data_IF_521330357244
#
_entry.id   IF_521330357244
#
_cell.length_a   1.000
_cell.length_b   1.000
_cell.length_c   1.000
_cell.angle_alpha   90.00
_cell.angle_beta   90.00
_cell.angle_gamma   90.00
#
_symmetry.space_group_name_H-M   'P 1'
#
loop_
_entity.id
_entity.type
_entity.pdbx_description
1 polymer ?
#
# COMPACT_ATOMS: atom_id res chain seq x y z
N UNK A 1 -18.34 -5.76 26.92
CA UNK A 1 -18.66 -5.04 25.26
C UNK A 1 -17.69 -3.46 25.21
N UNK A 2 -17.40 -3.23 24.16
CA UNK A 2 -16.68 -1.51 23.50
C UNK A 2 -17.77 -1.00 22.81
N UNK A 3 -17.70 0.19 23.50
CA UNK A 3 -18.16 1.39 22.77
C UNK A 3 -17.01 2.09 22.22
N UNK A 4 -16.86 2.48 20.79
CA UNK A 4 -15.54 2.91 20.26
C UNK A 4 -15.86 4.26 19.33
N UNK A 5 -15.47 5.56 20.19
CA UNK A 5 -15.41 6.90 19.35
C UNK A 5 -14.00 6.94 18.64
N UNK A 6 -13.98 6.69 17.14
CA UNK A 6 -13.30 6.72 16.18
C UNK A 6 -13.06 7.82 14.59
N UNK A 7 -12.00 8.58 14.66
CA UNK A 7 -12.06 10.02 13.60
C UNK A 7 -11.68 9.72 12.27
N UNK A 8 -11.09 8.18 12.19
CA UNK A 8 -10.77 8.02 10.88
C UNK A 8 -10.65 6.03 10.53
N UNK A 9 -12.32 5.89 10.99
CA UNK A 9 -12.89 4.34 10.53
C UNK A 9 -13.29 4.47 9.04
N UNK A 10 -13.40 3.53 8.85
CA UNK A 10 -13.73 3.43 7.25
C UNK A 10 -15.18 2.41 7.48
N UNK A 11 -16.37 3.04 7.09
CA UNK A 11 -17.28 2.42 6.13
C UNK A 11 -17.02 1.10 4.89
N UNK A 12 -17.42 0.12 5.44
CA UNK A 12 -17.26 -1.19 4.62
C UNK A 12 -18.07 -1.76 4.20
N UNK A 13 -19.39 -1.56 5.00
CA UNK A 13 -20.63 -2.46 4.25
C UNK A 13 -20.96 -2.51 2.99
N UNK A 14 -20.78 -1.88 1.88
CA UNK A 14 -20.59 -2.54 0.65
C UNK A 14 -19.40 -3.18 0.17
N UNK A 15 -18.63 -3.66 0.69
CA UNK A 15 -17.53 -4.28 0.23
C UNK A 15 -17.58 -5.78 1.45
N UNK A 16 -18.87 -5.77 2.43
CA UNK A 16 -19.41 -7.23 3.48
C UNK A 16 -19.75 -7.75 2.92
N UNK A 17 -19.81 -9.54 3.61
CA UNK A 17 -20.39 -9.92 2.92
C UNK A 17 -22.11 -9.85 3.67
N UNK A 18 -21.42 -9.31 5.10
CA UNK A 18 -22.66 -9.16 5.91
C UNK A 18 -23.35 -7.86 5.74
N UNK A 19 -24.55 -7.90 4.63
CA UNK A 19 -25.08 -6.86 3.76
C UNK A 19 -25.74 -5.98 5.01
N UNK A 20 -26.22 -6.56 6.07
CA UNK A 20 -26.86 -6.08 7.22
C UNK A 20 -26.15 -5.54 8.32
N UNK A 21 -25.22 -5.39 8.22
CA UNK A 21 -23.92 -4.81 9.36
C UNK A 21 -23.76 -3.31 8.50
N UNK A 22 -23.71 -2.54 9.43
CA UNK A 22 -22.89 -1.29 9.11
C UNK A 22 -21.62 -1.47 9.79
N UNK A 23 -20.79 -2.38 9.12
CA UNK A 23 -19.54 -2.53 9.58
C UNK A 23 -18.39 -1.13 9.30
N UNK A 24 -17.29 -0.88 10.52
CA UNK A 24 -16.25 0.14 10.35
C UNK A 24 -15.41 -0.84 10.56
N UNK A 25 -14.39 -0.26 9.64
CA UNK A 25 -13.00 -0.97 9.31
C UNK A 25 -12.22 0.16 10.10
N UNK A 26 -11.23 0.09 11.44
CA UNK A 26 -10.21 0.53 12.09
C UNK A 26 -8.91 0.44 11.44
N UNK A 27 -8.27 1.50 11.06
CA UNK A 27 -6.81 1.09 10.63
C UNK A 27 -6.16 0.53 11.18
N UNK A 28 -5.42 -0.01 10.89
CA UNK A 28 -4.11 -0.79 11.73
C UNK A 28 -2.84 0.29 12.98
N UNK A 29 -2.99 0.33 13.92
CA UNK A 29 -2.15 0.65 14.63
C UNK A 29 -3.05 1.82 15.31
N UNK A 30 -4.09 1.68 14.80
CA UNK A 30 -4.61 2.62 16.26
C UNK A 30 -4.71 2.55 17.42
N UNK A 31 -4.51 3.81 18.37
CA UNK A 31 -4.31 4.28 19.24
C UNK A 31 -5.78 4.45 20.35
N UNK A 32 -6.39 4.04 21.40
CA UNK A 32 -7.30 4.42 21.89
C UNK A 32 -7.03 4.40 23.37
N UNK A 33 -7.72 5.42 24.08
CA UNK A 33 -7.66 5.75 25.59
C UNK A 33 -8.68 5.65 26.22
N UNK A 34 -8.91 4.48 27.35
CA UNK A 34 -10.49 4.60 28.35
C UNK A 34 -10.66 5.49 28.29
N UNK A 35 -12.35 5.83 28.35
CA UNK A 35 -12.51 7.03 28.65
C UNK A 35 -13.29 6.46 29.84
N UNK A 36 -14.29 5.67 30.02
CA UNK A 36 -14.74 4.91 31.24
C UNK A 36 -15.17 3.39 30.84
N UNK A 37 -15.89 3.13 32.74
CA UNK A 37 -16.67 2.16 32.05
C UNK A 37 -18.15 2.18 32.31
N UNK A 38 -18.82 1.21 32.19
CA UNK A 38 -20.14 0.96 32.67
C UNK A 38 -20.74 -0.41 32.74
N UNK A 39 -21.58 -0.40 33.62
CA UNK A 39 -22.21 -1.97 34.60
C UNK A 39 -23.36 -1.81 34.22
N UNK A 40 -24.17 -1.84 32.87
CA UNK A 40 -25.41 -1.45 33.01
C UNK A 40 -26.54 -2.30 33.69
N UNK A 41 -26.17 -3.39 34.28
CA UNK A 41 -27.45 -3.66 34.98
C UNK A 41 -26.43 -4.59 36.70
N UNK A 42 -26.76 -4.29 37.34
CA UNK A 42 -26.54 -4.89 38.80
C UNK A 42 -26.79 -6.58 39.13
N UNK A 43 -27.75 -6.83 38.22
CA UNK A 43 -28.59 -8.18 37.57
C UNK A 43 -27.06 -9.25 37.21
N UNK A 44 -26.26 -8.19 36.02
CA UNK A 44 -25.66 -9.07 35.34
C UNK A 44 -23.98 -8.64 35.60
N UNK A 45 -23.47 -9.00 36.47
CA UNK A 45 -22.17 -8.74 36.47
C UNK A 45 -20.84 -8.67 35.66
N UNK A 46 -21.28 -9.79 35.17
CA UNK A 46 -19.99 -10.03 34.14
C UNK A 46 -20.04 -8.91 32.57
N UNK A 47 -21.62 -8.11 32.20
CA UNK A 47 -21.46 -7.67 31.43
C UNK A 47 -20.64 -5.92 31.42
N UNK A 48 -19.53 -6.08 31.13
CA UNK A 48 -18.89 -4.47 31.37
C UNK A 48 -18.85 -3.60 29.76
N UNK A 49 -19.59 -2.55 29.73
CA UNK A 49 -19.45 -1.70 28.36
C UNK A 49 -17.69 -1.07 29.03
N UNK A 50 -16.56 -1.07 28.18
CA UNK A 50 -15.83 -0.44 28.17
C UNK A 50 -16.05 0.82 26.77
N UNK A 51 -15.74 2.28 27.63
CA UNK A 51 -15.64 3.54 26.26
C UNK A 51 -14.24 3.48 26.02
N UNK A 52 -14.23 3.61 24.65
CA UNK A 52 -12.51 4.01 24.07
C UNK A 52 -12.98 5.02 23.37
N UNK A 53 -11.91 5.99 23.28
CA UNK A 53 -11.72 7.44 22.20
C UNK A 53 -10.33 7.11 21.56
N UNK A 54 -10.36 7.00 20.42
CA UNK A 54 -9.57 7.10 19.49
C UNK A 54 -8.36 8.21 19.48
N UNK A 55 -7.24 8.29 19.60
CA UNK A 55 -6.57 9.15 19.92
C UNK A 55 -5.41 9.14 18.72
N UNK A 56 -4.62 10.27 18.33
CA UNK A 56 -3.05 10.15 17.26
C UNK A 56 -2.39 9.89 17.88
N UNK A 57 -1.96 8.19 17.29
CA UNK A 57 -0.79 7.63 17.68
C UNK A 57 0.65 8.70 17.46
N UNK A 58 1.06 8.20 18.92
CA UNK A 58 2.50 9.60 19.27
C UNK A 58 3.49 9.12 18.63
N UNK A 59 3.26 8.64 17.63
CA UNK A 59 4.80 8.20 16.42
C UNK A 59 4.34 7.65 15.49
N UNK A 60 4.80 7.75 13.97
CA UNK A 60 3.98 7.27 13.18
C UNK A 60 5.00 5.80 12.97
N UNK A 61 3.76 4.88 12.78
CA UNK A 61 3.93 3.48 12.59
C UNK A 61 4.62 3.00 10.55
N UNK A 62 4.06 3.94 10.20
CA UNK A 62 4.40 3.49 8.62
C UNK A 62 4.93 5.16 7.83
N UNK A 63 5.71 4.83 7.61
CA UNK A 63 6.44 5.84 6.66
C UNK A 63 5.34 6.07 5.29
N UNK A 64 5.06 7.17 5.15
CA UNK A 64 3.76 7.38 3.83
C UNK A 64 4.50 6.84 2.66
N UNK A 65 3.98 6.48 1.61
CA UNK A 65 4.40 5.77 0.74
C UNK A 65 5.18 6.81 -0.34
N UNK A 66 6.40 6.75 -0.75
CA UNK A 66 7.39 7.39 -0.98
C UNK A 66 6.63 7.51 -2.52
N UNK A 67 5.50 8.95 -3.32
CA UNK A 67 5.28 9.21 -4.31
C UNK A 67 6.91 9.86 -4.83
N UNK A 68 7.41 9.35 -5.64
CA UNK A 68 8.65 10.24 -6.49
C UNK A 68 7.92 11.42 -6.93
N UNK A 69 8.13 12.56 -6.62
CA UNK A 69 7.44 13.73 -7.35
C UNK A 69 8.12 14.00 -8.88
N UNK A 70 7.03 13.42 -9.75
CA UNK A 70 6.94 13.89 -10.95
C UNK A 70 8.46 13.26 -12.10
N UNK A 71 7.73 12.21 -13.24
CA UNK A 71 8.26 12.33 -14.23
C UNK A 71 7.92 13.71 -14.55
N UNK A 72 8.58 14.48 -15.11
CA UNK A 72 8.44 15.70 -16.11
C UNK A 72 7.64 15.57 -17.30
N UNK A 73 5.85 16.06 -16.76
CA UNK A 73 5.47 15.60 -18.45
C UNK A 73 5.82 17.01 -19.04
N UNK A 74 6.70 17.58 -19.39
CA UNK A 74 7.05 18.42 -20.05
C UNK A 74 8.36 17.19 -21.00
N UNK A 75 8.56 16.52 -20.83
CA UNK A 75 9.92 15.59 -21.34
C UNK A 75 8.96 14.13 -22.45
N UNK A 76 7.62 13.97 -22.21
CA UNK A 76 6.72 13.29 -23.04
C UNK A 76 6.52 13.73 -24.56
N UNK A 77 5.92 15.17 -24.41
CA UNK A 77 5.39 16.21 -25.31
C UNK A 77 6.54 16.46 -26.35
N UNK A 78 7.97 16.52 -25.73
CA UNK A 78 8.97 17.04 -26.95
C UNK A 78 9.14 15.68 -27.66
N UNK A 79 8.78 14.31 -26.95
CA UNK A 79 9.37 13.26 -27.27
C UNK A 79 8.41 12.58 -29.02
N UNK A 80 6.86 13.26 -28.31
CA UNK A 80 5.53 12.73 -29.40
C UNK A 80 6.27 13.89 -30.48
N UNK A 81 6.52 14.94 -30.43
CA UNK A 81 6.55 15.99 -31.66
C UNK A 81 7.54 15.70 -32.49
N UNK A 82 8.86 15.33 -32.20
CA UNK A 82 9.71 14.27 -33.23
C UNK A 82 10.13 13.00 -33.43
N UNK A 83 8.80 12.24 -33.10
CA UNK A 83 8.74 11.03 -33.85
C UNK A 83 7.96 11.44 -34.83
N UNK A 84 7.08 12.03 -34.85
CA UNK A 84 5.81 12.38 -36.08
C UNK A 84 6.39 13.28 -37.09
N UNK A 85 7.35 13.85 -37.60
CA UNK A 85 7.80 14.60 -38.05
C UNK A 85 8.67 13.80 -39.20
N UNK A 86 9.59 13.05 -38.72
CA UNK A 86 10.72 12.26 -39.27
C UNK A 86 9.79 11.06 -40.54
N UNK A 87 8.59 11.20 -40.20
CA UNK A 87 7.83 9.87 -40.90
C UNK A 87 6.93 10.79 -42.62
N UNK A 88 7.82 11.73 -42.73
CA UNK A 88 7.31 12.22 -44.05
C UNK A 88 8.34 13.01 -44.53
N UNK A 89 9.54 12.30 -45.30
CA UNK A 89 10.17 12.15 -46.54
C UNK A 89 11.27 11.10 -46.88
N UNK A 90 11.18 10.54 -47.97
CA UNK A 90 11.78 9.59 -48.91
C UNK A 90 12.76 10.40 -49.49
N UNK A 91 14.15 9.63 -49.45
CA UNK A 91 14.68 9.19 -50.79
C UNK A 91 16.34 8.25 -50.53
N UNK A 92 16.17 6.74 -50.32
CA UNK A 92 16.52 5.80 -51.07
C UNK A 92 18.22 6.40 -51.15
N UNK A 93 19.01 5.18 -51.02
CA UNK A 93 19.94 4.73 -50.46
C UNK A 93 21.26 4.37 -50.79
N UNK A 94 22.32 4.51 -49.37
CA UNK A 94 23.98 3.57 -49.81
C UNK A 94 24.70 3.66 -49.12
N UNK A 95 25.23 1.93 -49.45
CA UNK A 95 26.22 1.23 -48.70
C UNK A 95 26.24 0.74 -47.37
N UNK A 96 26.35 -0.52 -47.45
CA UNK A 96 26.94 -1.52 -46.35
C UNK A 96 28.39 -0.56 -45.51
N UNK A 97 28.33 -1.30 -44.46
CA UNK A 97 29.71 -1.98 -43.92
C UNK A 97 29.00 -2.58 -42.42
N UNK A 98 28.96 -3.89 -42.74
CA UNK A 98 29.67 -4.88 -41.65
C UNK A 98 29.34 -5.30 -40.18
N UNK A 99 28.39 -5.49 -39.20
CA UNK A 99 28.81 -6.30 -38.06
C UNK A 99 30.16 -6.93 -37.74
N UNK A 100 30.45 -7.61 -36.36
CA UNK A 100 29.09 -8.43 -35.68
C UNK A 100 29.26 -8.28 -34.28
N UNK A 101 28.05 -8.66 -33.32
CA UNK A 101 28.13 -9.56 -32.24
C UNK A 101 27.60 -8.91 -30.90
N UNK A 102 26.50 -9.51 -30.26
CA UNK A 102 26.66 -9.22 -28.75
C UNK A 102 26.92 -10.66 -27.82
N UNK A 103 27.70 -10.02 -26.58
CA UNK A 103 28.29 -11.07 -26.11
C UNK A 103 26.87 -11.28 -24.72
N UNK A 104 26.46 -12.41 -24.50
CA UNK A 104 25.84 -13.03 -23.62
C UNK A 104 25.78 -12.75 -21.96
N UNK A 105 24.19 -12.60 -21.92
CA UNK A 105 24.51 -12.32 -20.07
C UNK A 105 24.88 -14.01 -19.75
N UNK A 106 25.41 -13.46 -18.03
CA UNK A 106 25.27 -14.54 -17.53
C UNK A 106 25.12 -13.49 -15.88
N UNK A 107 23.98 -13.15 -15.40
CA UNK A 107 23.67 -13.25 -13.70
C UNK A 107 23.16 -14.40 -12.95
N UNK A 108 23.89 -14.94 -12.00
CA UNK A 108 23.12 -15.79 -11.18
C UNK A 108 22.12 -15.71 -10.33
N UNK A 109 21.19 -16.34 -10.36
CA UNK A 109 19.68 -15.90 -9.11
C UNK A 109 20.57 -16.51 -7.55
N UNK A 110 20.31 -16.04 -6.75
CA UNK A 110 20.28 -16.81 -5.49
C UNK A 110 18.74 -17.48 -4.67
N UNK A 111 18.33 -18.16 -4.82
CA UNK A 111 17.93 -18.98 -4.14
C UNK A 111 18.08 -19.98 -3.38
N UNK A 112 18.06 -19.78 -2.14
CA UNK A 112 18.66 -20.92 -0.87
C UNK A 112 18.90 -19.95 0.61
N UNK A 113 17.94 -19.41 1.36
CA UNK A 113 18.10 -19.05 2.83
C UNK A 113 16.52 -19.69 3.56
N UNK A 114 16.65 -20.54 3.26
CA UNK A 114 15.35 -21.49 4.49
C UNK A 114 16.06 -22.52 5.22
N UNK A 115 15.97 -22.46 6.79
CA UNK A 115 16.46 -23.33 7.84
C UNK A 115 17.69 -23.21 8.44
N UNK A 116 17.46 -22.38 9.26
CA UNK A 116 18.14 -22.23 10.96
C UNK A 116 18.05 -21.42 11.97
N UNK A 117 16.49 -22.37 12.29
CA UNK A 117 15.99 -22.15 13.74
C UNK A 117 15.46 -23.98 14.13
N UNK A 118 16.29 -24.55 14.45
CA UNK A 118 15.75 -25.72 15.08
C UNK A 118 16.17 -25.81 16.48
N UNK A 119 15.18 -26.29 17.35
CA UNK A 119 15.49 -26.68 19.11
C UNK A 119 16.34 -25.75 19.79
N UNK A 120 15.81 -25.16 20.86
CA UNK A 120 16.24 -25.28 22.11
C UNK A 120 15.22 -25.94 23.16
N UNK A 121 15.02 -26.99 23.36
CA UNK A 121 14.18 -27.34 24.66
C UNK A 121 15.31 -27.86 25.81
#
# INVERSE_FOLDING_TARGET
>A
MFSIECFNGKKIRSHSSLEEEDEILLLPGSQFIVKGHLQPSKKDPDLIIIQLRQVEPPFVLLEEPSISKKENLSDLNTQIKTKLTIAATEPKPQHLKSNPKPSTKLIPNPVDEEKKYQMKS
#
